data_IF_686765568560
#
_entry.id   IF_686765568560
#
_cell.length_a   1.000
_cell.length_b   1.000
_cell.length_c   1.000
_cell.angle_alpha   90.00
_cell.angle_beta   90.00
_cell.angle_gamma   90.00
#
_symmetry.space_group_name_H-M   'P 1'
#
loop_
_entity.id
_entity.type
_entity.pdbx_description
1 polymer ?
#
# COMPACT_ATOMS: atom_id res chain seq x y z
N UNK A 1 -10.70 10.81 24.81
CA UNK A 1 -11.29 10.64 23.73
C UNK A 1 -10.10 10.95 22.57
N UNK A 2 -10.27 11.02 21.60
CA UNK A 2 -9.32 11.70 20.60
C UNK A 2 -8.86 13.16 20.22
N UNK A 3 -9.90 13.73 21.18
CA UNK A 3 -8.86 15.13 20.86
C UNK A 3 -7.59 15.29 21.18
N UNK A 4 -7.14 14.71 21.98
CA UNK A 4 -5.50 14.74 22.60
C UNK A 4 -4.54 14.17 21.08
N UNK A 5 -5.09 13.45 20.45
CA UNK A 5 -4.53 13.02 19.29
C UNK A 5 -4.34 14.33 18.22
N UNK A 6 -6.01 14.71 18.09
CA UNK A 6 -5.66 15.98 17.17
C UNK A 6 -5.12 16.90 17.79
N UNK A 7 -4.78 16.80 18.33
CA UNK A 7 -3.88 18.35 19.30
C UNK A 7 -2.76 18.27 18.64
N UNK A 8 -1.95 16.91 18.77
CA UNK A 8 -0.51 16.35 18.22
C UNK A 8 -0.17 16.17 16.66
N UNK A 9 -1.39 16.00 16.12
CA UNK A 9 -1.13 15.30 14.65
C UNK A 9 -1.49 16.55 13.72
N UNK A 10 -2.54 17.29 14.30
CA UNK A 10 -3.04 18.16 13.52
C UNK A 10 -3.64 19.10 14.34
N UNK A 11 -1.96 19.97 14.77
CA UNK A 11 -2.31 21.41 15.48
C UNK A 11 -3.27 22.43 15.36
N UNK A 12 -2.88 22.54 13.56
CA UNK A 12 -3.38 23.91 13.40
C UNK A 12 -4.50 23.71 12.86
N UNK A 13 -5.19 22.08 12.67
CA UNK A 13 -6.86 21.93 12.36
C UNK A 13 -7.09 22.06 13.62
N UNK A 14 -6.84 21.63 15.02
CA UNK A 14 -7.52 21.95 16.06
C UNK A 14 -7.42 23.35 16.11
N UNK A 15 -6.83 24.03 16.56
CA UNK A 15 -6.59 25.63 16.44
C UNK A 15 -7.64 26.21 16.06
N UNK A 16 -7.70 25.78 14.26
CA UNK A 16 -8.48 26.41 13.50
C UNK A 16 -9.83 26.08 13.93
N UNK A 17 -9.92 25.08 14.24
CA UNK A 17 -11.68 24.86 14.74
C UNK A 17 -11.91 25.23 15.96
N UNK A 18 -11.23 25.44 17.10
CA UNK A 18 -11.16 26.01 18.35
C UNK A 18 -11.75 27.53 18.14
N UNK A 19 -11.05 28.10 17.83
CA UNK A 19 -10.82 29.58 17.02
C UNK A 19 -11.96 30.40 16.21
N UNK A 20 -12.62 29.30 14.97
CA UNK A 20 -13.39 29.81 14.30
C UNK A 20 -14.78 29.21 14.40
N UNK A 21 -14.36 27.77 15.14
CA UNK A 21 -16.13 26.92 15.21
C UNK A 21 -15.80 26.46 16.55
N UNK A 22 -15.89 26.79 17.84
CA UNK A 22 -15.76 26.68 19.15
C UNK A 22 -17.22 25.62 19.58
N UNK A 23 -18.05 25.68 18.94
CA UNK A 23 -19.37 24.95 18.85
C UNK A 23 -19.33 24.09 18.31
N UNK A 24 -18.29 23.44 16.85
CA UNK A 24 -18.34 22.12 16.24
C UNK A 24 -17.43 21.38 17.18
N UNK A 25 -16.10 22.20 18.05
CA UNK A 25 -15.23 21.39 18.66
C UNK A 25 -15.43 20.73 20.17
N UNK A 26 -16.70 21.77 20.70
CA UNK A 26 -17.32 21.54 21.97
C UNK A 26 -18.34 20.18 21.85
N UNK A 27 -18.75 20.34 20.57
CA UNK A 27 -19.71 19.29 19.97
C UNK A 27 -18.73 17.95 20.05
N UNK A 28 -18.26 17.74 19.13
CA UNK A 28 -17.33 16.73 18.61
C UNK A 28 -16.83 16.39 20.09
N UNK A 29 -16.09 17.22 21.02
CA UNK A 29 -15.39 16.99 21.96
C UNK A 29 -16.24 17.39 23.54
N UNK A 30 -16.98 17.17 23.80
CA UNK A 30 -17.91 17.81 24.91
C UNK A 30 -16.69 17.71 26.47
N UNK A 31 -16.50 18.88 27.10
CA UNK A 31 -15.91 18.75 28.34
C UNK A 31 -15.72 17.96 28.98
N UNK A 32 -17.11 17.38 29.47
CA UNK A 32 -17.43 16.56 30.90
C UNK A 32 -16.42 14.74 30.09
N UNK A 33 -16.75 14.50 28.92
CA UNK A 33 -16.20 13.62 28.21
C UNK A 33 -14.66 13.73 28.09
N UNK A 34 -14.42 14.51 27.98
CA UNK A 34 -13.11 14.81 27.97
C UNK A 34 -12.03 14.41 29.36
N UNK A 35 -12.93 14.64 30.05
CA UNK A 35 -12.15 14.53 31.51
C UNK A 35 -12.39 13.28 31.86
N UNK A 36 -13.97 12.67 32.02
CA UNK A 36 -14.11 11.13 32.26
C UNK A 36 -13.39 10.21 31.35
N UNK A 37 -13.30 10.55 29.89
CA UNK A 37 -12.42 9.84 28.91
C UNK A 37 -11.22 10.23 29.21
N UNK A 38 -10.60 10.63 30.03
CA UNK A 38 -9.05 10.26 29.95
C UNK A 38 -8.40 8.93 29.88
N UNK A 39 -6.89 9.37 29.34
CA UNK A 39 -6.12 8.29 28.66
C UNK A 39 -5.93 7.00 29.85
N UNK A 40 -6.10 6.28 29.21
CA UNK A 40 -6.00 4.74 29.92
C UNK A 40 -4.60 4.74 30.03
N UNK A 41 -4.30 4.28 31.22
CA UNK A 41 -2.43 4.37 31.36
C UNK A 41 -2.43 3.18 32.32
N UNK A 42 -2.05 2.15 31.80
CA UNK A 42 -1.76 0.73 32.70
C UNK A 42 0.00 1.09 32.84
N UNK A 43 0.30 0.74 33.69
CA UNK A 43 1.68 1.05 34.54
C UNK A 43 1.88 -0.74 34.55
N UNK A 44 2.49 -1.60 33.94
CA UNK A 44 3.35 -2.54 33.97
C UNK A 44 4.57 -2.26 34.53
N UNK A 45 4.85 -3.58 35.99
CA UNK A 45 5.77 -3.04 36.62
C UNK A 45 6.65 -4.64 36.06
N UNK A 46 7.40 -4.38 35.10
CA UNK A 46 8.55 -4.98 35.08
C UNK A 46 9.59 -5.81 36.00
N UNK A 47 9.34 -6.36 36.94
CA UNK A 47 10.69 -6.71 37.54
C UNK A 47 9.54 -6.84 39.20
N UNK A 48 10.28 -7.46 39.56
CA UNK A 48 9.74 -8.34 41.46
C UNK A 48 10.44 -6.53 41.94
N UNK A 49 11.12 -6.00 41.63
CA UNK A 49 11.65 -4.57 42.25
C UNK A 49 11.19 -3.23 41.41
N UNK A 50 10.15 -3.53 40.71
CA UNK A 50 9.51 -2.14 40.25
C UNK A 50 10.32 -1.33 39.82
N UNK A 51 11.49 -1.86 39.49
CA UNK A 51 12.64 -0.83 38.69
C UNK A 51 12.00 -0.23 37.20
N UNK A 52 11.30 -1.07 36.71
CA UNK A 52 10.83 -0.81 35.40
C UNK A 52 9.07 -0.32 34.88
N UNK A 53 8.62 0.62 34.87
CA UNK A 53 7.03 1.44 34.63
C UNK A 53 6.81 1.27 33.41
N UNK A 54 6.56 0.53 32.38
CA UNK A 54 6.26 0.76 30.79
C UNK A 54 4.89 1.33 30.93
N UNK A 55 4.75 2.31 30.66
CA UNK A 55 2.84 3.29 30.95
C UNK A 55 2.55 2.62 29.64
N UNK A 56 1.62 1.97 29.14
CA UNK A 56 0.87 1.21 28.10
C UNK A 56 -0.58 2.50 28.30
N UNK A 57 -0.09 3.07 26.72
CA UNK A 57 -1.44 4.21 27.15
C UNK A 57 -2.24 3.30 25.56
N UNK A 58 -3.80 3.91 25.66
CA UNK A 58 -5.01 2.99 24.72
C UNK A 58 -4.26 1.44 24.86
N UNK A 59 -4.61 0.67 25.98
CA UNK A 59 -4.78 -0.95 25.61
C UNK A 59 -5.11 -1.49 23.92
N UNK A 60 -6.56 -0.77 23.84
CA UNK A 60 -7.25 -1.23 22.84
C UNK A 60 -6.37 -1.20 21.60
N UNK A 61 -5.89 0.48 21.25
CA UNK A 61 -5.11 0.71 20.12
C UNK A 61 -3.85 -0.34 20.07
N UNK A 62 -3.02 -0.70 21.30
CA UNK A 62 -1.82 -1.30 21.04
C UNK A 62 -2.36 -3.04 20.77
N UNK A 63 -3.44 -3.28 20.87
CA UNK A 63 -3.59 -4.29 20.44
C UNK A 63 -4.25 -4.82 18.76
N UNK A 64 -4.89 -3.69 18.21
CA UNK A 64 -5.02 -3.35 17.24
C UNK A 64 -3.36 -2.70 16.25
N UNK A 65 -2.86 -2.43 16.48
CA UNK A 65 -1.94 -2.00 15.57
C UNK A 65 -1.03 -2.97 15.06
N UNK A 66 -0.91 -4.12 16.09
CA UNK A 66 -0.06 -5.37 15.23
C UNK A 66 -0.76 -5.99 14.38
N UNK A 67 -2.13 -5.75 14.06
CA UNK A 67 -2.74 -6.37 13.19
C UNK A 67 -2.11 -5.39 11.75
N UNK A 68 -2.21 -4.20 12.21
CA UNK A 68 -1.75 -3.29 10.98
C UNK A 68 -0.29 -3.67 10.44
N UNK A 69 0.91 -4.26 11.36
CA UNK A 69 2.17 -4.45 10.97
C UNK A 69 2.03 -5.88 10.32
N UNK A 70 1.09 -6.44 10.66
CA UNK A 70 1.15 -7.73 10.13
C UNK A 70 0.72 -7.87 8.52
N UNK A 71 -0.10 -7.25 8.10
CA UNK A 71 -1.20 -6.69 7.19
C UNK A 71 -0.13 -6.54 5.98
N UNK A 72 0.57 -4.86 6.36
CA UNK A 72 1.92 -4.47 6.00
C UNK A 72 2.85 -5.20 5.01
N UNK A 73 3.36 -6.55 6.39
CA UNK A 73 4.92 -7.25 6.34
C UNK A 73 4.33 -8.54 5.36
N UNK A 74 3.13 -8.69 5.64
CA UNK A 74 2.83 -9.80 4.95
C UNK A 74 2.76 -9.76 3.46
N UNK A 75 1.82 -8.28 3.01
CA UNK A 75 1.35 -7.78 1.70
C UNK A 75 2.52 -7.50 1.23
N UNK A 76 3.83 -6.13 1.84
CA UNK A 76 4.84 -6.63 1.29
C UNK A 76 6.04 -8.11 0.85
N UNK A 77 6.23 -8.59 1.74
CA UNK A 77 6.49 -10.04 1.41
C UNK A 77 5.83 -10.55 0.10
N UNK A 78 4.57 -10.42 -0.09
CA UNK A 78 3.74 -11.55 -0.97
C UNK A 78 3.74 -10.70 -2.62
N UNK A 79 3.73 -9.65 -2.33
CA UNK A 79 3.95 -8.56 -3.97
C UNK A 79 5.27 -8.64 -4.24
N UNK A 80 6.65 -8.45 -2.70
CA UNK A 80 7.91 -7.96 -3.58
C UNK A 80 8.63 -9.37 -3.54
N UNK A 81 8.68 -10.72 -3.08
CA UNK A 81 9.28 -11.68 -2.97
C UNK A 81 8.64 -12.79 -3.77
N UNK A 82 7.24 -13.28 -2.98
CA UNK A 82 6.55 -14.53 -3.72
C UNK A 82 6.26 -14.57 -5.06
N UNK A 83 5.23 -13.45 -5.23
CA UNK A 83 4.84 -13.50 -6.52
C UNK A 83 5.54 -12.59 -7.70
N UNK A 84 6.72 -12.62 -7.77
CA UNK A 84 7.61 -12.47 -8.86
C UNK A 84 8.78 -13.54 -9.17
N UNK A 85 8.62 -14.63 -8.26
CA UNK A 85 9.55 -15.42 -8.02
C UNK A 85 8.42 -16.79 -8.85
N UNK A 86 6.97 -16.86 -8.52
CA UNK A 86 6.61 -18.20 -8.92
C UNK A 86 6.02 -17.89 -10.55
N UNK A 87 6.11 -16.68 -10.82
CA UNK A 87 5.20 -16.73 -12.07
C UNK A 87 5.94 -15.80 -13.72
N UNK A 88 6.87 -15.30 -13.96
CA UNK A 88 6.91 -14.22 -14.47
C UNK A 88 6.03 -13.06 -14.37
N UNK A 89 5.40 -12.08 -13.06
CA UNK A 89 4.28 -11.82 -12.92
C UNK A 89 5.21 -10.28 -12.98
N UNK A 90 3.90 -9.42 -13.04
CA UNK A 90 4.66 -8.06 -13.14
C UNK A 90 5.17 -7.45 -12.35
N UNK A 91 6.95 -6.27 -11.95
CA UNK A 91 7.14 -6.36 -11.17
C UNK A 91 5.96 -5.05 -10.07
N UNK A 92 5.67 -4.94 -8.86
CA UNK A 92 4.66 -4.52 -8.33
C UNK A 92 5.19 -3.95 -7.08
N UNK A 93 6.40 -3.04 -7.36
CA UNK A 93 7.41 -2.90 -6.37
C UNK A 93 6.48 -1.42 -5.51
N UNK A 94 6.16 -0.84 -6.07
CA UNK A 94 5.21 0.18 -5.35
C UNK A 94 4.24 0.43 -4.88
N UNK A 95 3.68 -0.96 -5.24
CA UNK A 95 2.76 -1.52 -3.76
C UNK A 95 3.27 -2.63 -2.89
N UNK A 96 4.18 -3.23 -3.30
CA UNK A 96 5.00 -3.39 -1.80
C UNK A 96 5.46 -2.81 -0.86
N UNK A 97 5.73 -1.29 -1.50
CA UNK A 97 6.67 -0.28 -0.44
C UNK A 97 5.46 0.55 0.04
N UNK A 98 4.63 0.51 -0.87
CA UNK A 98 3.05 0.91 0.10
C UNK A 98 3.23 -0.03 1.34
N UNK A 99 2.77 -1.15 1.41
CA UNK A 99 2.45 -2.08 2.53
C UNK A 99 3.93 -2.49 3.25
N UNK A 100 5.17 -1.47 3.00
CA UNK A 100 6.23 -1.92 3.68
C UNK A 100 6.27 -0.57 4.29
N UNK A 101 5.96 0.63 3.76
CA UNK A 101 5.51 2.10 4.92
C UNK A 101 4.70 1.60 5.93
N UNK A 102 3.37 0.93 5.38
CA UNK A 102 2.54 0.63 6.54
C UNK A 102 2.57 0.35 7.58
N UNK A 103 3.51 -0.91 7.58
CA UNK A 103 4.03 -1.11 8.50
C UNK A 103 4.91 -0.54 9.43
N UNK A 104 5.51 0.14 9.18
CA UNK A 104 6.68 1.04 9.34
C UNK A 104 5.86 2.38 10.35
N UNK A 105 4.82 2.65 9.58
CA UNK A 105 3.86 3.39 10.32
C UNK A 105 2.82 2.92 11.48
N UNK A 106 2.64 1.41 11.18
CA UNK A 106 1.93 0.74 12.52
C UNK A 106 3.16 0.92 13.88
N UNK A 107 3.79 0.63 13.61
CA UNK A 107 4.82 0.22 14.23
C UNK A 107 5.28 1.99 14.87
N UNK A 108 5.90 3.10 14.17
CA UNK A 108 5.82 4.18 14.68
C UNK A 108 4.60 4.30 15.31
N UNK A 109 3.61 4.42 15.57
CA UNK A 109 2.25 4.58 16.04
C UNK A 109 1.99 3.76 17.01
N UNK A 110 2.43 2.72 17.29
CA UNK A 110 2.55 1.92 18.44
C UNK A 110 3.46 2.63 19.65
N UNK A 111 4.76 2.82 19.34
CA UNK A 111 5.56 3.32 20.20
C UNK A 111 5.35 4.60 20.37
N UNK A 112 4.38 5.92 19.41
CA UNK A 112 4.43 7.00 19.62
C UNK A 112 2.76 6.73 20.73
N UNK A 113 2.30 6.59 20.52
CA UNK A 113 1.10 6.71 21.15
C UNK A 113 0.83 5.64 22.35
N UNK A 114 1.32 4.28 22.14
CA UNK A 114 1.11 3.50 23.39
C UNK A 114 2.29 3.12 24.44
N UNK A 115 3.30 3.24 23.86
CA UNK A 115 4.68 2.42 24.41
C UNK A 115 5.53 3.75 25.11
N UNK A 116 5.59 4.66 24.59
CA UNK A 116 6.54 5.75 24.59
C UNK A 116 5.97 7.44 25.51
N UNK A 117 6.53 7.78 26.66
CA UNK A 117 5.70 8.59 27.52
C UNK A 117 6.23 9.96 26.86
N UNK A 118 5.27 10.67 26.69
CA UNK A 118 4.60 11.97 26.38
C UNK A 118 6.25 13.14 26.22
N UNK A 119 6.80 13.03 27.23
CA UNK A 119 8.00 13.58 27.78
C UNK A 119 9.36 13.56 27.33
N UNK A 120 9.21 12.24 26.74
CA UNK A 120 9.92 11.83 25.78
C UNK A 120 10.73 12.29 24.80
N UNK A 121 12.14 12.54 24.60
CA UNK A 121 12.03 13.39 22.85
C UNK A 121 12.16 12.04 21.94
N UNK A 122 12.23 10.82 22.50
CA UNK A 122 11.89 9.68 21.17
C UNK A 122 10.74 10.16 20.74
N UNK A 123 9.57 10.81 21.83
CA UNK A 123 8.49 11.07 21.23
C UNK A 123 7.68 11.41 19.94
N UNK A 124 8.51 12.88 19.29
CA UNK A 124 8.49 13.02 18.43
C UNK A 124 9.18 13.05 17.31
N UNK A 125 10.31 11.83 17.05
CA UNK A 125 10.63 11.03 16.22
C UNK A 125 9.74 10.23 16.15
N UNK A 126 9.10 9.50 16.51
CA UNK A 126 8.02 8.07 16.64
C UNK A 126 6.92 9.19 15.41
N UNK A 127 6.73 10.47 16.10
CA UNK A 127 5.58 10.88 15.07
C UNK A 127 5.83 11.12 13.81
N UNK A 128 7.45 11.92 13.89
CA UNK A 128 7.75 12.19 12.16
C UNK A 128 7.66 10.96 11.51
N UNK A 129 8.58 9.50 11.94
CA UNK A 129 7.99 8.53 11.47
C UNK A 129 6.85 7.95 11.20
N UNK A 130 6.08 8.59 11.83
CA UNK A 130 4.27 7.85 11.77
C UNK A 130 3.87 8.64 10.80
N UNK A 131 3.99 10.29 10.59
CA UNK A 131 3.68 11.25 9.53
C UNK A 131 4.33 10.60 8.00
N UNK A 132 5.63 10.49 8.36
CA UNK A 132 6.45 10.25 6.91
C UNK A 132 6.19 8.80 6.22
N UNK A 133 5.70 8.01 7.24
CA UNK A 133 5.72 6.46 6.77
C UNK A 133 4.27 6.39 6.16
N UNK A 134 3.12 7.39 6.61
CA UNK A 134 2.15 7.67 6.10
C UNK A 134 1.86 7.78 4.89
N UNK A 135 2.59 9.40 4.71
CA UNK A 135 2.43 9.99 3.44
C UNK A 135 3.43 9.21 2.20
N UNK A 136 4.53 8.74 2.81
CA UNK A 136 4.84 7.39 1.81
C UNK A 136 4.09 6.01 1.20
N UNK A 137 3.41 5.53 2.68
CA UNK A 137 2.51 4.48 1.92
C UNK A 137 1.48 5.09 0.73
N UNK A 138 0.98 6.48 1.13
CA UNK A 138 -0.05 7.10 0.75
C UNK A 138 0.49 7.46 -1.12
N UNK A 139 1.75 7.65 -1.34
CA UNK A 139 2.59 8.42 -1.96
C UNK A 139 2.85 7.17 -3.01
N UNK A 140 3.19 5.49 -2.71
CA UNK A 140 3.61 4.68 -3.52
C UNK A 140 2.63 3.82 -3.73
N UNK A 141 1.37 3.71 -3.18
CA UNK A 141 -0.08 3.65 -3.56
C UNK A 141 -0.42 4.11 -5.06
N UNK A 142 -0.58 5.57 -4.51
CA UNK A 142 -0.57 6.76 -5.76
C UNK A 142 0.21 6.30 -7.34
N UNK A 143 1.80 6.27 -6.44
CA UNK A 143 2.45 5.89 -7.86
C UNK A 143 2.15 4.59 -8.75
N UNK A 144 2.20 3.72 -7.61
CA UNK A 144 1.62 2.45 -8.36
C UNK A 144 0.50 2.75 -9.44
N UNK A 145 -0.57 3.36 -8.85
CA UNK A 145 -1.78 3.63 -9.85
C UNK A 145 -1.58 4.48 -11.28
N UNK A 146 -0.55 5.19 -10.94
CA UNK A 146 -0.54 6.38 -12.34
C UNK A 146 0.25 5.83 -13.33
N UNK A 147 1.12 5.18 -12.67
CA UNK A 147 2.35 4.27 -13.63
C UNK A 147 1.94 3.16 -14.19
N UNK A 148 0.90 2.49 -13.55
CA UNK A 148 -0.36 1.47 -14.20
C UNK A 148 0.33 0.27 -14.07
N UNK A 149 0.94 0.07 -12.81
CA UNK A 149 1.86 -1.35 -12.97
C UNK A 149 1.21 -2.50 -13.06
N UNK A 150 0.16 -3.03 -12.72
CA UNK A 150 -0.65 -3.65 -12.95
C UNK A 150 -0.63 -4.33 -14.17
N UNK A 151 -0.72 -3.17 -15.47
CA UNK A 151 -1.06 -3.47 -16.55
C UNK A 151 0.05 -3.23 -17.39
N UNK A 152 1.65 -3.36 -16.76
CA UNK A 152 2.82 -3.30 -17.61
C UNK A 152 2.79 -4.86 -18.24
N UNK A 153 2.31 -6.14 -17.57
CA UNK A 153 2.79 -7.44 -18.40
C UNK A 153 2.15 -7.31 -19.48
N UNK A 154 1.07 -6.34 -20.14
CA UNK A 154 0.37 -6.83 -21.67
C UNK A 154 1.06 -5.96 -22.71
N UNK A 155 2.14 -5.21 -22.33
CA UNK A 155 2.61 -4.55 -23.59
C UNK A 155 3.81 -5.08 -23.96
N UNK A 156 4.20 -6.71 -23.34
CA UNK A 156 5.40 -7.30 -23.71
C UNK A 156 5.50 -7.84 -24.96
N UNK A 157 4.23 -7.48 -25.83
CA UNK A 157 4.15 -8.18 -27.11
C UNK A 157 4.64 -6.73 -28.04
N UNK A 158 4.60 -5.68 -27.83
CA UNK A 158 5.47 -4.75 -28.26
C UNK A 158 6.83 -4.40 -28.40
N UNK A 159 7.68 -5.52 -28.46
CA UNK A 159 9.58 -5.52 -28.13
C UNK A 159 10.05 -4.94 -29.24
N UNK A 160 8.86 -3.84 -30.12
CA UNK A 160 9.77 -2.47 -31.15
C UNK A 160 9.29 -1.11 -30.09
N UNK A 161 8.91 -1.06 -29.65
CA UNK A 161 8.55 0.63 -28.77
C UNK A 161 9.35 0.51 -27.92
N UNK A 162 10.21 -0.60 -26.99
CA UNK A 162 10.65 -0.44 -26.22
C UNK A 162 12.31 -0.79 -26.09
N UNK A 163 12.90 0.43 -27.45
CA UNK A 163 14.22 0.01 -27.54
C UNK A 163 14.70 1.70 -26.95
N UNK A 164 13.86 2.50 -26.95
CA UNK A 164 14.49 4.14 -26.01
C UNK A 164 13.72 4.26 -25.22
N UNK A 165 13.11 4.04 -24.48
CA UNK A 165 12.26 4.84 -23.45
C UNK A 165 13.29 3.90 -21.81
N UNK A 166 14.36 4.72 -21.81
CA UNK A 166 15.46 4.86 -20.26
C UNK A 166 14.36 4.02 -19.37
N UNK A 167 14.87 2.74 -19.24
CA UNK A 167 14.61 1.41 -18.24
C UNK A 167 14.97 2.16 -16.77
N UNK A 168 15.52 3.14 -16.73
CA UNK A 168 16.60 3.69 -14.93
C UNK A 168 15.06 4.67 -14.79
N UNK A 169 14.16 5.45 -15.02
CA UNK A 169 13.85 6.31 -14.46
C UNK A 169 12.56 5.99 -13.44
N UNK A 170 11.84 5.08 -13.14
CA UNK A 170 10.61 5.22 -12.76
C UNK A 170 10.74 4.61 -11.06
N UNK A 171 11.76 3.51 -10.81
CA UNK A 171 12.59 3.66 -9.48
C UNK A 171 12.88 4.35 -8.83
N UNK A 172 13.73 5.12 -9.88
CA UNK A 172 14.44 6.51 -9.53
C UNK A 172 13.23 7.67 -8.60
N UNK A 173 12.63 7.98 -9.76
CA UNK A 173 11.48 8.33 -9.09
C UNK A 173 10.35 8.18 -8.06
N UNK A 174 9.90 6.90 -7.73
CA UNK A 174 9.39 6.96 -6.80
C UNK A 174 10.41 7.00 -5.16
N UNK A 175 11.62 6.27 -5.43
CA UNK A 175 12.53 6.44 -4.41
C UNK A 175 13.00 8.11 -3.66
N UNK A 176 13.17 8.85 -4.83
CA UNK A 176 13.71 10.40 -4.83
C UNK A 176 12.34 10.93 -4.01
N UNK A 177 11.07 10.53 -4.16
CA UNK A 177 9.58 11.02 -3.72
C UNK A 177 9.34 10.26 -2.22
N UNK A 178 9.52 9.29 -2.38
CA UNK A 178 9.64 8.74 -0.61
C UNK A 178 11.20 9.57 -0.04
N UNK A 179 12.18 9.25 -0.54
CA UNK A 179 12.64 10.26 0.68
C UNK A 179 13.11 11.86 0.42
N UNK A 180 12.10 12.55 -0.12
CA UNK A 180 11.74 13.65 -0.15
C UNK A 180 11.01 13.71 0.99
N UNK A 181 9.86 13.42 1.01
CA UNK A 181 8.44 12.99 1.74
C UNK A 181 9.15 12.41 3.12
N UNK A 182 9.72 11.60 3.19
CA UNK A 182 10.35 11.26 4.78
C UNK A 182 11.32 12.53 5.53
N UNK A 183 12.18 13.57 4.14
CA UNK A 183 12.78 14.47 5.07
C UNK A 183 12.08 15.51 5.19
N UNK A 184 10.79 15.83 4.52
CA UNK A 184 9.84 16.84 4.74
C UNK A 184 9.21 16.48 6.29
N UNK A 185 9.17 15.01 6.58
CA UNK A 185 8.28 14.98 7.75
C UNK A 185 9.26 15.13 9.24
N UNK A 186 10.29 14.95 8.99
CA UNK A 186 11.08 15.58 9.59
C UNK A 186 11.50 16.77 10.07
N UNK A 187 11.06 17.70 9.17
CA UNK A 187 11.29 18.80 8.77
C UNK A 187 10.23 19.67 9.00
N UNK A 188 9.33 19.04 8.70
CA UNK A 188 7.81 19.47 8.98
C UNK A 188 7.30 19.84 10.40
N UNK A 189 7.86 18.91 11.65
CA UNK A 189 7.69 19.16 12.87
C UNK A 189 7.53 20.92 13.26
N UNK A 190 8.43 21.44 13.11
CA UNK A 190 8.88 22.63 13.19
C UNK A 190 7.63 23.66 12.48
N UNK A 191 6.55 22.83 11.28
CA UNK A 191 5.95 23.83 10.76
C UNK A 191 4.81 22.85 10.42
N UNK A 192 3.70 23.37 11.58
CA UNK A 192 2.98 22.65 11.64
C UNK A 192 1.72 22.45 10.27
N UNK A 193 1.78 23.02 9.93
CA UNK A 193 1.11 23.12 8.50
C UNK A 193 1.20 21.70 7.55
N UNK A 194 2.60 21.63 7.87
CA UNK A 194 3.48 20.54 6.82
C UNK A 194 3.33 19.55 7.36
N UNK A 195 3.14 19.13 8.60
CA UNK A 195 2.65 17.84 8.97
C UNK A 195 1.37 17.29 8.53
N UNK A 196 0.53 18.21 8.63
CA UNK A 196 -0.99 18.09 8.17
C UNK A 196 -1.01 17.77 7.00
N UNK A 197 -0.31 18.79 6.26
CA UNK A 197 -0.35 18.14 4.59
C UNK A 197 0.05 17.02 3.91
N UNK A 198 1.36 16.55 4.82
CA UNK A 198 1.90 15.02 4.58
C UNK A 198 1.11 14.08 4.85
N UNK A 199 0.23 14.31 6.31
CA UNK A 199 -0.49 13.57 6.43
C UNK A 199 -1.75 13.16 5.88
N UNK A 200 -2.78 14.30 6.01
CA UNK A 200 -4.16 14.36 5.21
C UNK A 200 -3.89 14.29 3.91
N UNK A 201 -3.21 15.49 3.46
CA UNK A 201 -3.14 15.63 2.00
C UNK A 201 -2.94 14.83 0.91
N UNK A 202 -1.73 13.99 1.24
CA UNK A 202 -1.39 13.11 0.55
C UNK A 202 -2.05 11.29 0.53
N UNK A 203 -2.44 11.43 1.93
CA UNK A 203 -4.02 10.22 2.08
C UNK A 203 -4.72 10.51 1.26
N UNK A 204 -5.19 11.79 1.32
CA UNK A 204 -6.78 12.30 0.45
C UNK A 204 -6.37 12.32 -0.90
N UNK A 205 -5.39 12.69 -1.71
CA UNK A 205 -4.71 12.77 -3.05
C UNK A 205 -4.83 11.18 -3.47
N UNK A 206 -4.19 10.10 -2.25
CA UNK A 206 -4.05 8.32 -2.68
C UNK A 206 -5.64 8.70 -3.06
N UNK A 207 -6.13 8.77 -1.87
CA UNK A 207 -7.74 7.87 -1.62
C UNK A 207 -8.01 7.89 -3.29
N UNK A 208 -8.15 9.46 -3.44
CA UNK A 208 -8.99 10.04 -5.09
C UNK A 208 -8.49 9.07 -6.26
N UNK A 209 -7.18 9.21 -6.29
CA UNK A 209 -6.30 8.43 -7.52
C UNK A 209 -6.53 7.04 -7.20
N UNK A 210 -6.30 6.06 -6.28
CA UNK A 210 -6.41 4.53 -6.17
C UNK A 210 -7.76 4.57 -6.38
N UNK A 211 -8.78 5.33 -5.93
CA UNK A 211 -10.10 5.25 -6.04
C UNK A 211 -10.70 5.47 -7.52
N UNK A 212 -10.25 6.31 -8.22
CA UNK A 212 -10.72 5.91 -9.42
C UNK A 212 -10.05 5.15 -10.31
N UNK A 213 -8.84 4.78 -10.14
CA UNK A 213 -7.81 3.35 -10.47
C UNK A 213 -8.33 2.36 -10.51
N UNK A 214 -9.43 1.84 -9.42
CA UNK A 214 -10.13 0.46 -9.21
C UNK A 214 -11.33 1.21 -9.88
N UNK A 215 -12.03 1.88 -9.60
CA UNK A 215 -12.97 1.87 -10.43
C UNK A 215 -13.45 2.08 -12.10
N UNK A 216 -12.37 2.33 -12.47
CA UNK A 216 -11.80 2.47 -14.02
C UNK A 216 -11.36 0.90 -14.86
N UNK A 217 -11.18 -0.12 -13.55
CA UNK A 217 -10.36 -1.09 -14.09
C UNK A 217 -11.93 -2.20 -13.87
N UNK A 218 -12.14 -3.35 -15.16
CA UNK A 218 -12.71 -4.37 -15.05
C UNK A 218 -12.52 -5.25 -13.89
N UNK A 219 -13.85 -5.27 -12.73
CA UNK A 219 -13.56 -6.32 -11.96
C UNK A 219 -13.32 -7.66 -12.49
N UNK A 220 -12.19 -8.68 -12.28
CA UNK A 220 -12.34 -9.93 -12.24
C UNK A 220 -12.27 -10.96 -10.83
N UNK A 221 -13.13 -12.51 -10.93
CA UNK A 221 -12.97 -12.80 -9.94
C UNK A 221 -13.49 -12.40 -8.68
N UNK A 222 -13.22 -12.53 -7.12
CA UNK A 222 -13.31 -11.83 -6.29
C UNK A 222 -13.23 -10.10 -5.83
N UNK A 223 -12.84 -9.73 -6.88
CA UNK A 223 -12.03 -8.35 -7.29
C UNK A 223 -13.20 -7.42 -6.44
N UNK A 224 -14.50 -7.46 -6.68
CA UNK A 224 -15.88 -7.04 -6.22
C UNK A 224 -15.83 -6.92 -4.78
N UNK A 225 -15.32 -7.98 -3.79
CA UNK A 225 -15.38 -7.98 -2.47
C UNK A 225 -14.08 -7.38 -1.87
N UNK A 226 -13.32 -7.62 -2.44
CA UNK A 226 -12.02 -6.09 -2.02
C UNK A 226 -12.55 -4.81 -2.47
N UNK A 227 -13.08 -4.87 -3.25
CA UNK A 227 -13.41 -3.12 -3.91
C UNK A 227 -14.03 -2.47 -2.29
N UNK A 228 -14.86 -3.49 -1.72
CA UNK A 228 -16.42 -3.29 -0.93
C UNK A 228 -15.58 -2.92 0.28
N UNK A 229 -14.58 -4.21 0.69
CA UNK A 229 -13.53 -4.22 1.97
C UNK A 229 -12.93 -2.61 2.14
N UNK A 230 -12.57 -2.30 0.73
CA UNK A 230 -11.30 -1.10 0.62
C UNK A 230 -12.64 0.32 1.12
N UNK A 231 -13.89 0.25 0.91
CA UNK A 231 -15.11 1.39 0.90
C UNK A 231 -15.54 1.21 1.80
N UNK A 232 -15.83 0.09 2.42
CA UNK A 232 -16.23 -0.06 4.34
C UNK A 232 -14.97 0.42 5.14
N UNK A 233 -13.92 0.03 4.83
CA UNK A 233 -12.41 0.67 5.48
C UNK A 233 -12.31 1.89 5.59
N UNK A 234 -12.60 2.46 4.85
CA UNK A 234 -12.53 4.03 4.50
C UNK A 234 -13.57 4.73 5.24
N UNK A 235 -14.93 4.26 4.90
CA UNK A 235 -16.28 4.76 5.74
C UNK A 235 -16.17 4.33 7.32
N UNK A 236 -15.77 3.27 7.71
CA UNK A 236 -15.20 2.97 9.01
C UNK A 236 -13.98 4.32 9.76
N UNK A 237 -13.01 4.51 9.09
CA UNK A 237 -11.79 5.57 9.52
C UNK A 237 -12.95 6.46 10.15
N UNK A 238 -13.56 7.43 8.24
CA UNK A 238 -13.75 8.19 8.58
C UNK A 238 -15.19 8.58 9.94
N UNK A 239 -16.26 7.56 9.41
CA UNK A 239 -16.96 7.71 10.55
C UNK A 239 -17.02 7.81 12.39
N UNK A 240 -15.14 7.26 12.64
CA UNK A 240 -14.92 7.59 13.64
C UNK A 240 -14.90 8.84 14.61
N UNK A 241 -14.58 10.03 13.65
CA UNK A 241 -14.54 11.42 14.25
C UNK A 241 -16.10 11.59 14.65
N UNK A 242 -17.12 11.90 14.16
CA UNK A 242 -18.82 12.16 14.51
C UNK A 242 -19.32 10.98 15.54
N UNK A 243 -18.68 9.79 15.35
CA UNK A 243 -18.99 8.67 16.76
C UNK A 243 -17.81 8.91 17.88
N UNK A 244 -17.03 9.43 18.48
CA UNK A 244 -15.54 10.01 19.10
C UNK A 244 -16.60 10.02 20.34
N UNK A 245 -17.94 10.92 20.94
CA UNK A 245 -18.40 11.09 21.31
C UNK A 245 -19.52 9.80 22.04
N UNK A 246 -20.12 9.34 20.86
CA UNK A 246 -20.89 7.78 21.43
C UNK A 246 -20.13 6.56 21.59
N UNK A 247 -18.80 6.46 21.06
CA UNK A 247 -18.00 5.30 21.53
C UNK A 247 -17.96 5.80 22.91
N UNK A 248 -17.24 6.97 23.23
CA UNK A 248 -16.31 7.34 24.47
C UNK A 248 -17.75 7.22 25.60
N UNK A 249 -18.77 7.21 25.31
CA UNK A 249 -19.97 7.37 26.54
C UNK A 249 -20.36 5.64 26.31
N UNK A 250 -20.32 5.00 25.57
CA UNK A 250 -20.53 3.35 25.48
C UNK A 250 -19.48 2.65 25.53
N UNK A 251 -18.35 2.93 25.38
CA UNK A 251 -17.07 1.60 25.44
C UNK A 251 -16.00 2.74 26.27
N UNK A 252 -16.24 3.38 26.77
CA UNK A 252 -15.16 3.72 27.53
C UNK A 252 -14.21 4.81 27.08
N UNK A 253 -12.92 4.88 27.88
CA UNK A 253 -11.63 5.20 27.15
C UNK A 253 -11.28 5.29 25.81
N UNK A 254 -11.38 3.18 26.27
CA UNK A 254 -10.61 2.37 25.32
C UNK A 254 -10.96 2.03 23.70
N UNK A 255 -11.81 2.59 23.41
CA UNK A 255 -12.59 2.71 22.10
C UNK A 255 -13.14 4.29 21.57
N UNK A 256 -12.57 4.75 20.57
CA UNK A 256 -12.55 6.31 20.42
C UNK A 256 -11.95 6.16 18.84
N UNK A 257 -12.15 7.59 18.25
CA UNK A 257 -11.81 7.36 16.54
C UNK A 257 -10.77 7.21 16.01
N UNK A 258 -9.67 7.65 17.13
CA UNK A 258 -8.12 6.98 16.75
C UNK A 258 -7.72 4.94 16.43
N UNK A 259 -9.16 4.17 17.39
CA UNK A 259 -9.21 3.13 17.24
C UNK A 259 -9.86 2.76 15.89
N UNK A 260 -11.02 3.42 15.86
CA UNK A 260 -11.99 3.25 14.39
C UNK A 260 -11.23 3.64 13.06
N UNK A 261 -10.42 4.66 13.06
CA UNK A 261 -9.42 4.71 12.47
C UNK A 261 -7.72 4.22 11.98
N UNK A 262 -7.49 3.36 12.93
CA UNK A 262 -6.67 2.34 12.51
C UNK A 262 -7.58 0.84 11.75
N UNK A 263 -8.80 1.01 12.65
CA UNK A 263 -9.15 -0.73 11.73
C UNK A 263 -9.63 -0.66 10.24
N UNK A 264 -10.25 1.02 10.13
CA UNK A 264 -10.40 1.04 9.13
C UNK A 264 -9.39 1.34 8.05
N UNK A 265 -8.67 1.90 8.18
CA UNK A 265 -7.34 1.82 7.61
C UNK A 265 -6.50 0.44 7.59
N UNK A 266 -6.84 -0.39 8.91
CA UNK A 266 -6.25 -2.28 8.53
C UNK A 266 -7.07 -2.35 7.27
N UNK A 267 -8.56 -2.41 7.39
CA UNK A 267 -9.84 -3.09 6.39
C UNK A 267 -9.48 -2.54 4.99
N UNK A 268 -8.92 -0.93 5.27
CA UNK A 268 -8.53 -0.83 3.56
C UNK A 268 -7.51 -1.19 2.51
N UNK A 269 -6.32 -1.06 3.51
CA UNK A 269 -4.66 -1.29 3.27
C UNK A 269 -5.23 -3.36 2.83
N UNK A 270 -5.76 -3.86 3.57
CA UNK A 270 -6.10 -5.26 3.40
C UNK A 270 -6.80 -6.06 2.24
N UNK A 271 -8.20 -4.89 2.04
CA UNK A 271 -8.65 -4.59 0.80
C UNK A 271 -8.07 -4.57 -0.38
N UNK A 272 -7.27 -3.82 -0.41
CA UNK A 272 -6.12 -3.24 -1.60
C UNK A 272 -5.37 -3.70 -2.06
N UNK A 273 -4.48 -4.67 -1.27
CA UNK A 273 -3.62 -5.86 -1.19
C UNK A 273 -4.24 -7.15 -2.06
N UNK A 274 -5.55 -7.16 -1.29
CA UNK A 274 -6.24 -8.79 -1.93
C UNK A 274 -6.33 -8.24 -3.10
N UNK A 275 -7.29 -7.17 -3.20
CA UNK A 275 -7.40 -6.95 -4.75
C UNK A 275 -6.11 -7.01 -5.46
N UNK A 276 -4.90 -6.60 -5.65
CA UNK A 276 -4.02 -6.35 -6.18
C UNK A 276 -3.61 -7.82 -6.37
N UNK A 277 -3.76 -8.80 -5.38
CA UNK A 277 -3.25 -10.36 -5.71
C UNK A 277 -4.53 -11.06 -6.21
N UNK A 278 -5.67 -10.63 -6.24
CA UNK A 278 -6.66 -11.60 -7.26
C UNK A 278 -6.36 -10.69 -8.76
N UNK A 279 -6.09 -9.57 -8.73
CA UNK A 279 -5.56 -9.17 -10.60
C UNK A 279 -4.68 -9.82 -10.96
N UNK A 280 -3.66 -9.80 -10.20
CA UNK A 280 -2.12 -10.71 -10.34
C UNK A 280 -2.61 -12.20 -10.60
N UNK A 281 -3.45 -13.41 -9.57
CA UNK A 281 -3.91 -14.35 -10.25
C UNK A 281 -4.63 -14.94 -11.19
N UNK A 282 -5.72 -13.39 -11.21
CA UNK A 282 -6.71 -13.71 -12.45
C UNK A 282 -6.41 -13.74 -13.79
N UNK A 283 -5.48 -12.50 -13.84
CA UNK A 283 -5.20 -11.95 -15.17
C UNK A 283 -3.40 -12.92 -15.74
N UNK A 284 -3.01 -12.69 -14.77
CA UNK A 284 -1.83 -13.22 -15.08
C UNK A 284 -1.72 -14.53 -15.46
N UNK A 285 -1.71 -15.29 -14.30
CA UNK A 285 -1.90 -17.03 -14.41
C UNK A 285 -2.74 -17.60 -15.41
N UNK A 286 -4.07 -17.27 -15.59
CA UNK A 286 -4.76 -17.64 -15.93
C UNK A 286 -4.25 -17.24 -17.83
N UNK A 287 -4.24 -16.18 -17.69
CA UNK A 287 -3.66 -15.48 -19.17
C UNK A 287 -2.48 -17.24 -19.96
N UNK A 288 -1.32 -16.50 -18.54
CA UNK A 288 -0.30 -17.59 -18.81
C UNK A 288 -1.06 -19.34 -18.92
N UNK A 289 -1.76 -19.69 -18.64
CA UNK A 289 -1.99 -20.91 -18.64
C UNK A 289 -2.83 -21.15 -20.53
N UNK A 290 -3.41 -19.95 -20.52
CA UNK A 290 -4.46 -20.17 -21.52
C UNK A 290 -3.37 -19.86 -22.78
N UNK A 291 -2.15 -19.11 -22.66
CA UNK A 291 -1.21 -19.04 -23.91
C UNK A 291 -0.86 -20.28 -23.81
N UNK A 292 -0.08 -20.88 -23.04
CA UNK A 292 0.69 -22.34 -22.98
C UNK A 292 -0.54 -23.58 -23.35
N UNK A 293 -1.89 -23.34 -23.25
CA UNK A 293 -2.63 -24.28 -24.10
C UNK A 293 -2.83 -24.16 -25.61
N UNK A 294 -2.89 -23.03 -25.59
CA UNK A 294 -2.31 -22.67 -27.47
C UNK A 294 -1.03 -22.97 -27.94
N UNK A 295 -0.21 -23.10 -27.08
CA UNK A 295 1.06 -23.56 -27.70
C UNK A 295 1.07 -25.21 -27.93
N UNK A 296 0.74 -25.83 -27.21
CA UNK A 296 0.48 -27.47 -27.15
C UNK A 296 -0.56 -27.75 -27.87
N UNK A 297 -1.74 -26.80 -28.09
CA UNK A 297 -2.22 -27.50 -29.50
C UNK A 297 -1.59 -27.19 -30.70
N UNK A 298 -0.63 -25.87 -30.79
CA UNK A 298 -0.37 -25.25 -32.22
C UNK A 298 0.63 -26.66 -32.47
N UNK A 299 1.47 -27.26 -31.23
CA UNK A 299 2.57 -28.13 -31.31
C UNK A 299 1.45 -29.51 -31.60
N UNK A 300 0.65 -29.80 -31.41
CA UNK A 300 0.08 -30.98 -31.78
C UNK A 300 -0.46 -30.96 -32.81
N UNK A 301 -1.21 -29.83 -33.23
CA UNK A 301 -1.94 -30.02 -34.82
C UNK A 301 -0.36 -29.80 -35.73
N UNK A 302 0.86 -29.52 -35.22
CA UNK A 302 1.18 -29.50 -36.64
C UNK A 302 2.03 -30.83 -36.53
N UNK A 303 2.16 -31.55 -35.37
CA UNK A 303 2.20 -33.44 -35.31
C UNK A 303 1.64 -34.25 -36.07
N UNK A 304 0.52 -33.80 -36.32
CA UNK A 304 -1.05 -34.61 -37.02
C UNK A 304 -0.96 -33.94 -38.64
N UNK A 305 -0.54 -32.91 -38.63
CA UNK A 305 -0.69 -32.62 -40.43
C UNK A 305 1.06 -33.07 -40.54
N UNK A 306 1.74 -33.12 -40.40
CA UNK A 306 2.87 -33.77 -40.92
C UNK A 306 2.78 -35.41 -41.13
N UNK A 307 1.76 -36.21 -41.49
CA UNK A 307 2.05 -37.28 -41.33
C UNK A 307 1.32 -37.60 -42.80
N UNK A 308 0.27 -36.53 -43.27
CA UNK A 308 -0.61 -37.23 -44.62
C UNK A 308 0.26 -36.71 -45.85
N UNK A 309 1.72 -36.19 -45.81
CA UNK A 309 2.22 -35.49 -47.08
C UNK A 309 3.72 -36.75 -47.07
N UNK A 310 3.72 -37.56 -47.13
CA UNK A 310 4.39 -38.70 -47.11
C UNK A 310 4.59 -39.95 -48.22
N UNK A 311 3.32 -40.16 -48.66
CA UNK A 311 3.04 -40.55 -49.83
C UNK A 311 2.97 -39.82 -51.49
N UNK A 312 4.34 -39.05 -51.63
CA UNK A 312 4.36 -38.48 -53.00
C UNK A 312 5.62 -39.09 -53.35
N UNK A 313 5.28 -40.10 -54.55
CA UNK A 313 6.42 -40.05 -55.81
C UNK A 313 7.85 -39.40 -55.18
N UNK A 314 9.15 -40.51 -55.75
CA UNK A 314 10.51 -40.43 -55.73
C UNK A 314 10.50 -40.26 -57.40
N UNK A 315 10.59 -39.23 -58.05
CA UNK A 315 11.40 -39.74 -59.44
C UNK A 315 12.21 -38.55 -59.71
N UNK A 316 13.43 -38.87 -59.29
CA UNK A 316 14.44 -38.15 -59.64
C UNK A 316 15.09 -37.67 -60.78
N UNK A 317 15.88 -36.29 -60.85
CA UNK A 317 16.80 -36.20 -62.21
C UNK A 317 17.31 -34.91 -62.20
N UNK A 318 19.10 -35.02 -62.10
CA UNK A 318 20.07 -34.39 -62.38
C UNK A 318 20.12 -32.82 -62.07
N UNK A 319 21.30 -32.79 -61.41
CA UNK A 319 22.71 -31.78 -61.68
C UNK A 319 21.96 -30.93 -62.46
N UNK A 320 23.11 -29.34 -61.65
CA UNK A 320 24.11 -28.50 -62.08
C UNK A 320 24.65 -27.24 -61.01
N UNK A 321 25.81 -27.52 -60.23
CA UNK A 321 26.57 -26.98 -60.43
C UNK A 321 26.62 -25.64 -60.37
N UNK A 322 27.24 -24.68 -59.61
CA UNK A 322 27.51 -23.49 -59.63
C UNK A 322 27.81 -22.75 -58.45
N UNK A 323 29.19 -22.48 -57.98
CA UNK A 323 29.93 -20.77 -57.72
C UNK A 323 29.30 -20.55 -56.29
N UNK A 324 30.25 -20.15 -55.03
CA UNK A 324 31.07 -19.02 -54.65
C UNK A 324 30.65 -17.80 -54.59
N UNK A 325 30.92 -17.73 -53.40
CA UNK A 325 31.01 -16.38 -53.27
C UNK A 325 30.72 -15.75 -51.53
N UNK A 326 32.22 -16.02 -50.98
CA UNK A 326 32.41 -15.34 -49.90
C UNK A 326 32.32 -14.21 -49.72
N UNK A 327 31.59 -12.99 -48.45
CA UNK A 327 31.78 -11.85 -48.38
C UNK A 327 32.10 -11.86 -46.38
N UNK A 328 33.24 -11.55 -46.40
CA UNK A 328 34.01 -11.00 -45.20
C UNK A 328 33.19 -9.70 -44.92
N UNK A 329 32.71 -9.38 -44.15
CA UNK A 329 32.10 -8.16 -43.25
C UNK A 329 32.40 -7.97 -41.51
N UNK A 330 33.87 -7.63 -41.62
CA UNK A 330 34.57 -6.62 -39.97
C UNK A 330 33.72 -6.03 -39.57
N UNK A 331 34.01 -6.18 -37.63
CA UNK A 331 33.51 -5.25 -37.20
C UNK A 331 34.65 -3.90 -36.93
N UNK A 332 34.41 -2.62 -36.88
CA UNK A 332 34.82 -2.38 -35.93
C UNK A 332 33.42 -1.28 -35.24
#
# INVERSE_FOLDING_TARGET
>A
MSCEFLDVFFPSISKLLRSQDPRIWTHIFPLDLQLKCARPTYDLNMGGEGRYVLPIRWPALALVIPVGVAIGLYGSLQLHVVNPRKLNRPPTASWALAMGFYACMNIAALVSHCLVQRSSPWQQIFISMDIGATACTAFSALYASISDELSGGFRAASANDAGNRSKRSPNLNMFLGNGILTILAFLGLHIPFMAELLYIGTTVLSVIVVGIYICRRPCCGRQRLFIWQVFTGGATALSGLPLDTTLCRELGPHVNHVTMLFVGCHMTLLGLFLYVQEELVVRHDMKAAAAMERVVETAAGDTAGGRASATGEVTGAEAARGSEGASLRKRK
#
